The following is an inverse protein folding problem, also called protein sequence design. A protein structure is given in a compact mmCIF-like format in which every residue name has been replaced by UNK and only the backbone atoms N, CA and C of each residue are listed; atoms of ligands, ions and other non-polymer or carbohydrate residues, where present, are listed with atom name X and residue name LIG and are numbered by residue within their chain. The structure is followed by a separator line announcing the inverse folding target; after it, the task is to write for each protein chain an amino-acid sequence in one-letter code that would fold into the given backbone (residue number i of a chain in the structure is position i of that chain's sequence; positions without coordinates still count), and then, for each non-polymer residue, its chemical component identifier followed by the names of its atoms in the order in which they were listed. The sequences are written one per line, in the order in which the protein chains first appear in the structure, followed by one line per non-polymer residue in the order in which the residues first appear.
data_IF_096275894440
#
_entry.id   IF_096275894440
#
_cell.length_a   1.000
_cell.length_b   1.000
_cell.length_c   1.000
_cell.angle_alpha   90.00
_cell.angle_beta   90.00
_cell.angle_gamma   90.00
#
_symmetry.space_group_name_H-M   'P 1'
#
loop_
_entity.id
_entity.type
_entity.pdbx_description
1 polymer ?
#
# COMPACT_ATOMS: atom_id res chain seq x y z
N UNK A 1 -1.23 -9.29 4.97
CA UNK A 1 -1.18 -7.83 6.18
C UNK A 1 -1.49 -6.70 5.60
N UNK A 2 -2.89 -5.97 6.15
CA UNK A 2 -3.46 -5.16 5.48
C UNK A 2 -2.65 -3.55 5.11
N UNK A 3 -2.66 -2.77 4.42
CA UNK A 3 -1.77 -1.16 4.46
C UNK A 3 -2.18 -0.57 5.38
N UNK A 4 -3.14 -0.56 6.41
CA UNK A 4 -3.52 0.29 7.45
C UNK A 4 -3.10 -0.20 8.55
N UNK A 5 -2.59 -1.85 9.04
CA UNK A 5 -1.85 -2.19 10.08
C UNK A 5 -0.61 -2.05 9.89
N UNK A 6 -0.05 -2.07 8.65
CA UNK A 6 1.41 -1.53 8.68
C UNK A 6 1.59 -0.41 8.79
N UNK A 7 0.80 0.19 8.15
CA UNK A 7 0.48 2.05 8.65
C UNK A 7 0.54 2.18 10.10
N UNK A 8 0.04 1.72 10.78
CA UNK A 8 0.22 1.71 12.50
C UNK A 8 1.40 1.20 13.37
N UNK A 9 2.16 -0.29 12.67
CA UNK A 9 2.87 -0.19 13.20
C UNK A 9 4.26 0.45 13.13
N UNK A 10 4.14 1.62 11.91
CA UNK A 10 5.43 2.32 11.95
C UNK A 10 5.36 3.72 13.22
N UNK A 11 6.63 3.95 13.71
CA UNK A 11 7.03 4.84 14.40
C UNK A 11 6.56 6.39 14.02
N UNK A 12 5.94 7.38 14.94
CA UNK A 12 5.97 8.60 14.56
C UNK A 12 6.29 9.12 13.80
N UNK A 13 5.76 9.41 12.78
CA UNK A 13 6.55 10.26 11.49
C UNK A 13 6.46 9.41 10.40
N UNK A 14 6.79 7.88 10.62
CA UNK A 14 6.66 6.95 9.18
C UNK A 14 5.86 7.00 8.36
N UNK A 15 4.69 7.32 8.85
CA UNK A 15 3.54 7.25 7.34
C UNK A 15 3.74 8.85 6.62
N UNK A 16 4.58 9.63 6.82
CA UNK A 16 5.24 10.81 6.62
C UNK A 16 6.44 9.94 5.53
N UNK A 17 7.43 9.75 6.24
CA UNK A 17 8.44 8.63 5.36
C UNK A 17 8.25 7.69 4.34
N UNK A 18 6.87 7.03 4.49
CA UNK A 18 6.74 5.78 3.80
C UNK A 18 5.94 6.53 2.46
N UNK A 19 5.00 7.55 2.92
CA UNK A 19 4.22 8.45 1.97
C UNK A 19 5.82 9.27 0.61
N UNK A 20 6.31 9.70 1.22
CA UNK A 20 7.86 10.38 0.26
C UNK A 20 7.93 9.08 -0.52
N UNK A 21 8.59 7.85 -0.13
CA UNK A 21 9.29 6.85 -0.52
C UNK A 21 8.21 6.16 -1.87
N UNK A 22 7.41 6.45 -1.38
CA UNK A 22 6.11 5.68 -2.60
C UNK A 22 5.62 6.99 -3.47
N UNK A 23 5.97 8.00 -3.47
CA UNK A 23 5.51 9.19 -4.11
C UNK A 23 4.14 8.92 -4.07
N UNK A 24 3.69 9.49 -3.00
CA UNK A 24 1.99 10.33 -2.83
C UNK A 24 2.17 11.23 -1.44
N UNK A 25 0.72 11.66 -1.22
CA UNK A 25 0.48 12.57 -0.32
C UNK A 25 -0.30 11.98 0.86
N UNK A 26 0.06 11.78 2.39
CA UNK A 26 -0.47 11.35 3.40
C UNK A 26 -2.10 11.41 3.19
N UNK A 27 -2.54 12.11 2.58
CA UNK A 27 -4.01 11.83 2.72
C UNK A 27 -4.49 10.91 1.82
N UNK A 28 -4.06 11.09 0.64
CA UNK A 28 -3.87 9.71 -0.54
C UNK A 28 -3.49 8.50 -0.04
N UNK A 29 -2.46 8.17 0.80
CA UNK A 29 -2.16 6.85 1.62
C UNK A 29 -3.28 6.63 2.39
N UNK A 30 -3.64 7.36 3.30
CA UNK A 30 -4.83 7.02 4.10
C UNK A 30 -5.99 6.60 3.35
N UNK A 31 -6.60 7.53 2.08
CA UNK A 31 -7.46 6.73 1.78
C UNK A 31 -7.95 5.45 1.26
N UNK A 32 -6.33 5.44 0.45
CA UNK A 32 -6.21 4.47 0.04
C UNK A 32 -6.29 3.08 0.90
N UNK A 33 -5.41 3.33 2.34
CA UNK A 33 -5.42 2.13 3.71
C UNK A 33 -7.14 1.48 4.17
N UNK A 34 -7.93 2.85 4.52
CA UNK A 34 -9.11 2.54 4.64
C UNK A 34 -10.06 2.30 3.21
N UNK A 35 -9.43 2.05 1.97
CA UNK A 35 -10.71 1.37 0.86
C UNK A 35 -11.01 2.61 0.66
N UNK A 36 -11.28 3.74 0.47
CA UNK A 36 -11.71 4.79 -0.13
C UNK A 36 -11.66 5.23 -1.33
N UNK A 37 -10.07 4.95 -1.72
CA UNK A 37 -9.69 4.74 -3.19
C UNK A 37 -8.97 3.57 -4.12
N UNK A 38 -9.32 3.02 -4.90
CA UNK A 38 -8.28 2.27 -5.68
C UNK A 38 -7.02 2.61 -5.51
N UNK A 39 -6.28 1.68 -5.30
CA UNK A 39 -4.75 1.80 -5.42
C UNK A 39 -4.45 1.84 -6.83
N UNK A 40 -3.73 2.99 -7.44
CA UNK A 40 -3.30 2.62 -8.61
C UNK A 40 -1.85 1.37 -8.81
N UNK A 41 -1.74 1.11 -9.79
CA UNK A 41 -1.28 -0.15 -10.34
C UNK A 41 0.00 0.02 -9.70
N UNK A 42 0.83 0.68 -10.64
CA UNK A 42 2.18 1.33 -10.06
C UNK A 42 2.41 1.13 -8.66
N UNK A 43 1.62 2.03 -7.93
CA UNK A 43 1.49 2.30 -6.32
C UNK A 43 1.66 1.24 -5.73
N UNK A 44 0.70 0.16 -5.58
CA UNK A 44 0.95 -1.10 -5.13
C UNK A 44 1.94 -1.95 -5.77
N UNK A 45 2.76 -2.05 -6.87
CA UNK A 45 4.15 -2.47 -6.69
C UNK A 45 4.87 -1.98 -5.92
N UNK A 46 4.97 -0.47 -5.68
CA UNK A 46 6.05 0.60 -4.88
C UNK A 46 6.20 0.29 -3.60
N UNK A 47 5.12 -0.21 -3.25
CA UNK A 47 4.09 -0.74 -1.39
C UNK A 47 4.94 -1.71 -1.06
N UNK A 48 5.06 -3.14 -2.22
CA UNK A 48 5.31 -4.54 -2.20
C UNK A 48 6.83 -3.60 -2.01
N UNK A 49 7.50 -3.37 -2.86
CA UNK A 49 8.65 -2.96 -3.24
C UNK A 49 9.22 -2.57 -1.77
N UNK A 50 8.88 -1.04 -1.16
CA UNK A 50 9.24 -0.29 -0.29
C UNK A 50 8.72 -1.32 1.56
N UNK A 51 7.84 -1.81 1.37
CA UNK A 51 7.62 -2.83 2.67
C UNK A 51 8.03 -4.26 2.82
N UNK A 52 9.27 -4.65 1.74
CA UNK A 52 9.85 -5.78 1.38
C UNK A 52 9.12 -6.61 1.61
N UNK A 53 7.93 -7.05 0.92
CA UNK A 53 7.10 -7.57 0.73
C UNK A 53 5.86 -8.02 1.96
N UNK A 54 5.85 -7.40 2.88
CA UNK A 54 5.14 -7.36 4.03
C UNK A 54 3.54 -7.23 3.73
N UNK A 55 3.28 -6.22 3.04
CA UNK A 55 1.88 -6.01 1.70
C UNK A 55 2.03 -6.31 0.98
N UNK A 56 1.77 -6.84 0.39
CA UNK A 56 1.57 -7.72 -0.90
C UNK A 56 0.26 -6.79 -2.18
N UNK A 57 0.73 -6.78 -3.15
CA UNK A 57 0.10 -5.93 -4.22
C UNK A 57 -1.02 -6.66 -4.54
N UNK A 58 -1.10 -8.06 -4.31
CA UNK A 58 -2.23 -9.06 -4.32
C UNK A 58 -3.03 -8.58 -3.48
N UNK A 59 -2.77 -8.41 -2.09
CA UNK A 59 -4.13 -7.83 -1.07
C UNK A 59 -4.40 -6.61 -1.43
N UNK A 60 -3.65 -5.53 -2.18
CA UNK A 60 -4.11 -4.50 -2.15
C UNK A 60 -4.88 -4.11 -3.56
N UNK A 61 -4.83 -5.12 -4.43
CA UNK A 61 -5.28 -5.02 -5.18
C UNK A 61 -6.03 -6.18 -5.95
N UNK A 62 -6.56 -7.17 -5.40
CA UNK A 62 -7.12 -8.19 -5.95
C UNK A 62 -7.67 -8.36 -7.05
N UNK A 63 -8.25 -7.24 -7.61
CA UNK A 63 -8.77 -7.29 -9.07
C UNK A 63 -7.92 -7.07 -10.33
N UNK A 64 -7.09 -7.00 -10.04
CA UNK A 64 -5.82 -6.79 -11.26
C UNK A 64 -5.06 -8.02 -11.43
N UNK A 65 -4.37 -8.31 -10.09
CA UNK A 65 -3.54 -10.09 -9.98
C UNK A 65 -4.34 -10.75 -9.74
N UNK A 66 -5.22 -11.06 -9.43
CA UNK A 66 -6.63 -12.50 -9.50
C UNK A 66 -6.42 -12.75 -11.09
N UNK A 67 -5.42 -12.85 -11.46
CA UNK A 67 -5.56 -13.70 -13.06
C UNK A 67 -4.74 -15.10 -12.47
N UNK A 68 -5.28 -16.20 -11.96
CA UNK A 68 -4.73 -17.97 -12.02
C UNK A 68 -4.21 -17.78 -10.66
N UNK A 69 -5.64 -18.56 -9.87
CA UNK A 69 -4.80 -19.14 -9.55
C UNK A 69 -5.53 -20.69 -10.24
N UNK A 70 -5.01 -21.46 -11.42
CA UNK A 70 -4.89 -22.68 -11.68
C UNK A 70 -4.22 -23.50 -10.66
#
# INVERSE_FOLDING_TARGET
MDLLSYLEQLPKGGKTEFSKKIDVTKPFLRNMAIGKAKIPIYIAKRIEKQTFGKVSKTELRPDVWDCDAN
#
